data_IF_703962259651
#
_entry.id   IF_703962259651
#
_cell.length_a   1.000
_cell.length_b   1.000
_cell.length_c   1.000
_cell.angle_alpha   90.00
_cell.angle_beta   90.00
_cell.angle_gamma   90.00
#
_symmetry.space_group_name_H-M   'P 1'
#
loop_
_entity.id
_entity.type
_entity.pdbx_description
1 polymer ?
#
# COMPACT_ATOMS: atom_id res chain seq x y z
N UNK A 1 -31.53 38.59 -21.46
CA UNK A 1 -30.35 39.72 -22.64
C UNK A 1 -29.45 39.51 -23.18
N UNK A 2 -28.67 38.77 -24.01
CA UNK A 2 -27.60 38.31 -24.34
C UNK A 2 -26.65 39.57 -24.97
N UNK A 3 -25.43 40.12 -24.47
CA UNK A 3 -24.98 40.74 -25.01
C UNK A 3 -22.80 40.00 -25.22
N UNK A 4 -22.78 39.56 -26.53
CA UNK A 4 -21.50 38.91 -26.98
C UNK A 4 -20.28 40.22 -27.11
N UNK A 5 -19.39 40.02 -27.03
CA UNK A 5 -17.86 40.72 -26.85
C UNK A 5 -16.97 39.87 -27.62
N UNK A 6 -16.91 39.41 -29.29
CA UNK A 6 -15.66 38.78 -29.63
C UNK A 6 -14.73 39.92 -29.86
N UNK A 7 -13.16 39.44 -29.71
CA UNK A 7 -12.00 40.06 -29.94
C UNK A 7 -10.88 39.39 -30.45
N UNK A 8 -10.92 39.61 -31.65
CA UNK A 8 -10.21 39.60 -33.28
C UNK A 8 -8.68 39.61 -32.62
N UNK A 9 -7.57 38.75 -32.83
CA UNK A 9 -5.94 39.22 -32.69
C UNK A 9 -5.68 38.46 -33.96
N UNK A 10 -4.94 38.94 -34.85
CA UNK A 10 -4.45 38.98 -35.37
C UNK A 10 -3.43 37.67 -35.59
N UNK A 11 -3.16 37.16 -37.36
CA UNK A 11 -1.48 35.83 -37.33
C UNK A 11 -0.37 36.92 -37.94
N UNK A 12 0.60 36.62 -37.33
CA UNK A 12 1.92 36.58 -38.24
C UNK A 12 2.80 35.28 -38.44
N UNK A 13 2.78 34.85 -38.94
CA UNK A 13 3.57 34.07 -39.47
C UNK A 13 5.59 34.66 -39.86
N UNK A 14 6.18 34.13 -39.18
CA UNK A 14 7.76 34.08 -40.13
C UNK A 14 8.45 33.04 -39.24
N UNK A 15 9.35 32.71 -40.76
CA UNK A 15 10.01 31.14 -40.77
C UNK A 15 11.23 31.47 -40.81
N UNK A 16 11.88 29.33 -40.19
CA UNK A 16 12.80 28.95 -39.82
C UNK A 16 14.32 29.87 -39.20
N UNK A 17 15.55 29.18 -38.57
CA UNK A 17 16.26 28.56 -38.87
C UNK A 17 16.96 28.03 -37.94
N UNK A 18 17.62 26.74 -37.93
CA UNK A 18 18.35 26.14 -36.78
C UNK A 18 19.72 26.20 -37.10
N UNK A 19 20.71 25.29 -35.70
CA UNK A 19 20.86 25.33 -34.72
C UNK A 19 22.50 25.26 -34.37
N UNK A 20 22.41 24.89 -33.11
CA UNK A 20 23.48 24.76 -32.22
C UNK A 20 24.15 25.68 -31.02
N UNK A 21 23.75 24.71 -29.71
CA UNK A 21 25.08 24.40 -28.94
C UNK A 21 25.28 23.69 -27.70
N UNK A 22 25.90 22.57 -27.83
CA UNK A 22 25.78 21.43 -27.07
C UNK A 22 26.71 21.77 -25.84
N UNK A 23 26.13 22.46 -24.64
CA UNK A 23 26.75 22.37 -23.17
C UNK A 23 27.10 21.10 -22.36
N UNK A 24 28.09 21.03 -22.52
CA UNK A 24 28.59 19.65 -21.47
C UNK A 24 28.27 19.59 -20.10
N UNK A 25 27.71 18.65 -19.64
CA UNK A 25 27.35 18.42 -18.38
C UNK A 25 28.51 18.40 -17.54
N UNK A 26 28.65 18.84 -16.24
CA UNK A 26 29.90 18.57 -14.92
C UNK A 26 29.61 17.22 -14.78
N UNK A 27 30.85 16.75 -14.88
CA UNK A 27 31.22 14.84 -14.19
C UNK A 27 30.93 15.75 -12.90
N UNK A 28 30.11 14.74 -12.18
CA UNK A 28 30.22 14.52 -10.62
C UNK A 28 30.79 13.61 -10.65
N UNK A 29 32.47 14.43 -9.43
CA UNK A 29 33.52 13.11 -8.76
C UNK A 29 33.00 13.06 -8.21
N UNK A 30 32.64 11.49 -7.83
CA UNK A 30 32.52 10.89 -6.26
C UNK A 30 33.87 10.53 -5.51
N UNK A 31 34.01 11.78 -4.21
CA UNK A 31 34.77 11.88 -3.52
C UNK A 31 34.80 9.98 -2.77
N UNK A 32 35.28 9.09 -2.60
CA UNK A 32 34.87 8.50 -1.73
C UNK A 32 35.89 8.28 -0.38
N UNK A 33 35.41 9.10 0.10
CA UNK A 33 36.18 9.78 1.55
C UNK A 33 35.63 8.16 2.40
N UNK A 34 36.68 7.00 3.21
CA UNK A 34 36.45 5.93 3.93
C UNK A 34 36.13 6.57 5.46
N UNK A 35 34.65 7.32 5.54
CA UNK A 35 34.65 6.95 7.00
C UNK A 35 34.06 6.12 7.68
N UNK A 36 35.78 5.58 8.32
CA UNK A 36 35.39 4.83 9.25
C UNK A 36 34.53 4.91 10.32
N UNK A 37 33.32 4.78 10.70
CA UNK A 37 32.57 5.01 12.42
C UNK A 37 33.15 3.51 13.26
N UNK A 38 33.54 4.15 14.32
CA UNK A 38 33.50 2.96 15.35
C UNK A 38 32.65 2.35 15.71
N UNK A 39 32.02 0.98 15.73
CA UNK A 39 31.16 -0.10 15.83
C UNK A 39 31.05 -0.23 16.92
N UNK A 40 29.79 0.38 18.38
CA UNK A 40 29.75 -0.42 19.25
C UNK A 40 29.99 -1.52 19.54
N UNK A 41 30.49 -2.34 20.11
CA UNK A 41 30.33 -3.88 20.55
C UNK A 41 29.50 -3.77 21.75
N UNK A 42 27.94 -4.08 21.58
CA UNK A 42 27.28 -4.41 22.56
C UNK A 42 27.17 -6.15 22.79
N UNK A 43 28.03 -6.26 24.20
CA UNK A 43 28.02 -7.41 24.88
C UNK A 43 26.64 -7.90 25.01
N UNK A 44 25.84 -8.62 24.07
CA UNK A 44 24.61 -9.34 24.88
C UNK A 44 25.39 -10.49 25.92
N UNK A 45 24.27 -10.23 27.14
CA UNK A 45 24.58 -11.09 28.65
C UNK A 45 23.49 -11.70 28.77
N UNK A 46 23.36 -13.46 27.73
CA UNK A 46 22.35 -14.34 28.00
C UNK A 46 22.24 -14.57 29.06
N UNK A 47 21.03 -13.86 29.57
CA UNK A 47 20.27 -14.33 31.05
C UNK A 47 19.12 -15.94 30.78
N UNK A 48 19.88 -16.40 31.12
CA UNK A 48 18.72 -17.67 31.16
C UNK A 48 18.13 -17.64 32.13
N UNK A 49 17.02 -17.07 31.87
CA UNK A 49 15.69 -16.82 32.39
C UNK A 49 15.15 -18.18 32.20
N UNK A 50 15.09 -19.33 33.54
CA UNK A 50 14.30 -20.92 33.63
C UNK A 50 12.94 -20.43 34.17
N UNK A 51 12.13 -20.55 33.96
CA UNK A 51 10.65 -19.95 33.96
C UNK A 51 10.17 -21.85 34.74
N UNK A 52 9.80 -21.86 35.40
CA UNK A 52 9.49 -23.02 36.47
C UNK A 52 8.29 -23.54 35.84
N UNK A 53 8.01 -24.33 35.36
CA UNK A 53 6.99 -25.78 35.08
C UNK A 53 6.31 -25.66 36.24
N UNK A 54 4.84 -25.10 35.69
CA UNK A 54 3.48 -25.53 36.92
C UNK A 54 3.11 -26.46 36.18
N UNK A 55 3.76 -27.93 36.83
CA UNK A 55 2.73 -29.25 37.18
C UNK A 55 1.49 -28.61 37.50
N UNK A 56 0.83 -27.88 37.93
CA UNK A 56 -0.49 -28.19 38.52
C UNK A 56 -1.68 -27.25 37.92
N UNK A 57 -2.25 -27.95 36.54
CA UNK A 57 -3.46 -27.56 36.15
C UNK A 57 -4.47 -29.09 35.59
N UNK A 58 -3.68 -29.83 35.88
CA UNK A 58 -4.02 -31.60 36.02
C UNK A 58 -5.55 -31.81 36.38
N UNK A 59 -6.30 -31.29 37.15
CA UNK A 59 -7.51 -31.58 37.65
C UNK A 59 -8.58 -30.73 37.04
N UNK A 60 -9.16 -30.88 35.94
CA UNK A 60 -10.34 -30.11 35.46
C UNK A 60 -11.56 -30.12 36.47
N UNK A 61 -11.90 -28.85 36.63
CA UNK A 61 -13.09 -28.49 36.84
C UNK A 61 -13.86 -27.03 36.92
N UNK A 62 -13.65 -26.37 35.99
CA UNK A 62 -13.85 -25.00 35.84
C UNK A 62 -14.35 -24.90 34.18
N UNK A 63 -15.39 -24.60 34.50
CA UNK A 63 -16.43 -23.89 33.05
C UNK A 63 -15.68 -22.37 33.10
N UNK A 64 -14.61 -22.17 32.88
CA UNK A 64 -14.15 -20.52 32.10
C UNK A 64 -14.66 -20.68 30.77
N UNK A 65 -15.65 -19.96 30.66
CA UNK A 65 -15.82 -19.35 29.11
C UNK A 65 -14.91 -18.10 28.72
N UNK A 66 -13.98 -18.30 28.76
CA UNK A 66 -12.65 -17.70 28.11
C UNK A 66 -12.67 -18.25 26.71
N UNK A 67 -12.84 -16.83 25.78
CA UNK A 67 -12.47 -16.97 24.20
C UNK A 67 -10.87 -17.43 24.04
N UNK A 68 -10.86 -18.35 23.92
CA UNK A 68 -9.19 -18.58 23.56
C UNK A 68 -8.55 -17.67 22.63
N UNK A 69 -7.35 -17.17 23.11
CA UNK A 69 -6.50 -16.07 22.40
C UNK A 69 -6.48 -16.17 20.84
N UNK A 70 -6.87 -17.04 20.07
CA UNK A 70 -7.60 -17.19 19.13
C UNK A 70 -8.80 -16.73 18.41
N UNK A 71 -9.51 -16.81 19.14
CA UNK A 71 -11.07 -16.22 18.87
C UNK A 71 -10.94 -14.71 19.00
N UNK A 72 -10.42 -14.33 19.94
CA UNK A 72 -10.37 -12.60 19.93
C UNK A 72 -9.65 -12.25 18.79
N UNK A 73 -8.37 -12.86 18.31
CA UNK A 73 -8.01 -11.95 17.05
C UNK A 73 -8.60 -12.20 15.92
N UNK A 74 -8.86 -13.01 15.48
CA UNK A 74 -10.24 -12.97 14.35
C UNK A 74 -11.21 -12.45 14.25
N UNK A 75 -11.87 -12.15 15.28
CA UNK A 75 -13.29 -11.09 15.79
C UNK A 75 -12.54 -9.83 15.45
N UNK A 76 -11.20 -9.20 15.51
CA UNK A 76 -10.50 -7.92 15.06
C UNK A 76 -10.43 -7.21 14.12
N UNK A 77 -9.90 -8.80 13.07
CA UNK A 77 -9.66 -8.66 11.89
C UNK A 77 -10.67 -8.74 10.58
N UNK A 78 -11.54 -8.95 11.34
CA UNK A 78 -13.01 -9.59 10.53
C UNK A 78 -13.89 -7.99 10.93
N UNK A 79 -13.58 -7.75 11.39
CA UNK A 79 -14.10 -6.30 11.98
C UNK A 79 -14.37 -5.24 10.71
N UNK A 80 -15.40 -4.12 10.58
CA UNK A 80 -15.79 -3.19 9.62
C UNK A 80 -14.45 -2.49 9.51
N UNK A 81 -14.08 -1.64 8.91
CA UNK A 81 -12.80 -1.03 8.86
C UNK A 81 -13.63 0.93 9.52
N UNK A 82 -13.29 1.02 10.37
CA UNK A 82 -13.96 2.12 11.34
C UNK A 82 -13.02 3.54 11.05
N UNK A 83 -11.88 3.44 10.00
CA UNK A 83 -11.30 4.53 9.80
C UNK A 83 -12.36 5.29 8.91
N UNK A 84 -12.03 6.90 9.39
CA UNK A 84 -12.83 8.22 8.82
C UNK A 84 -11.66 8.81 7.53
N UNK A 85 -12.76 8.45 6.38
CA UNK A 85 -11.47 9.09 5.10
C UNK A 85 -11.52 10.68 5.34
N UNK A 86 -10.52 11.58 4.60
CA UNK A 86 -10.56 13.36 4.76
C UNK A 86 -12.20 13.56 4.33
N UNK A 87 -12.51 15.26 4.97
CA UNK A 87 -13.95 15.73 4.50
C UNK A 87 -14.19 15.73 3.21
N UNK A 88 -15.22 15.03 2.53
CA UNK A 88 -15.84 14.99 1.10
C UNK A 88 -15.34 14.02 0.63
N UNK A 89 -14.73 13.43 1.08
CA UNK A 89 -13.74 12.08 0.53
C UNK A 89 -14.12 10.71 0.85
N UNK A 90 -14.31 9.50 -0.17
CA UNK A 90 -14.50 8.35 0.17
C UNK A 90 -13.37 7.04 0.16
N UNK A 91 -13.46 6.05 1.01
CA UNK A 91 -12.50 4.88 0.64
C UNK A 91 -13.50 4.00 -0.33
N UNK A 92 -12.39 3.23 -1.23
CA UNK A 92 -12.42 1.58 -1.81
C UNK A 92 -11.41 0.88 -1.54
N UNK A 93 -11.51 -0.02 -0.85
CA UNK A 93 -10.83 -1.29 -1.38
C UNK A 93 -10.62 -2.16 -2.34
N UNK A 94 -9.27 -2.34 -2.93
CA UNK A 94 -9.40 -3.49 -4.44
C UNK A 94 -8.14 -4.63 -4.19
N UNK A 95 -8.49 -5.93 -4.00
CA UNK A 95 -7.63 -6.52 -4.34
C UNK A 95 -7.21 -7.29 -5.38
N UNK A 96 -5.90 -7.04 -6.24
CA UNK A 96 -5.82 -7.60 -7.65
C UNK A 96 -4.00 -8.10 -7.93
N UNK A 97 -3.53 -8.71 -7.01
CA UNK A 97 -2.61 -9.42 -6.68
C UNK A 97 -1.36 -8.20 -6.12
N UNK A 98 0.04 -8.28 -6.52
CA UNK A 98 1.22 -7.73 -5.74
C UNK A 98 0.53 -6.08 -5.87
N UNK A 99 0.39 -5.81 -4.40
CA UNK A 99 -0.12 -4.32 -4.33
C UNK A 99 0.57 -2.82 -4.96
N UNK A 100 1.63 -3.41 -5.00
CA UNK A 100 2.34 -2.52 -5.66
C UNK A 100 2.47 -1.95 -6.93
N UNK A 101 1.74 -2.84 -7.47
CA UNK A 101 1.77 -2.49 -9.42
C UNK A 101 0.25 -2.10 -9.07
N UNK A 102 -0.50 -2.22 -8.33
CA UNK A 102 -1.87 -1.96 -8.44
C UNK A 102 -1.71 -0.88 -7.68
N UNK A 103 -1.07 -0.56 -6.59
CA UNK A 103 -1.27 1.12 -6.01
C UNK A 103 -0.70 2.09 -6.65
N UNK A 104 0.31 1.77 -7.39
CA UNK A 104 0.84 2.54 -8.74
C UNK A 104 0.27 3.05 -9.55
N UNK A 105 -1.27 2.67 -10.24
CA UNK A 105 -2.20 2.17 -11.38
C UNK A 105 -3.13 3.58 -10.56
N UNK A 106 -3.79 3.07 -9.37
CA UNK A 106 -4.40 3.92 -8.58
C UNK A 106 -3.91 5.62 -8.14
N UNK A 107 -2.39 5.59 -7.83
CA UNK A 107 -1.49 7.21 -7.50
C UNK A 107 -1.75 7.98 -8.67
N UNK A 108 -2.08 7.59 -10.39
CA UNK A 108 -2.14 7.89 -11.51
C UNK A 108 -3.60 8.52 -11.79
N UNK A 109 -4.46 8.14 -10.83
CA UNK A 109 -5.76 8.52 -11.11
C UNK A 109 -5.78 10.02 -10.56
N UNK A 110 -6.66 10.97 -12.11
CA UNK A 110 -6.92 12.03 -11.11
C UNK A 110 -8.19 12.04 -10.19
N UNK A 111 -8.14 13.00 -9.52
CA UNK A 111 -9.42 13.02 -8.22
C UNK A 111 -9.14 11.99 -6.79
N UNK A 112 -7.83 10.67 -7.36
CA UNK A 112 -7.59 10.16 -6.17
C UNK A 112 -6.82 10.90 -4.88
N UNK A 113 -6.67 10.95 -3.80
CA UNK A 113 -5.73 11.83 -2.74
C UNK A 113 -5.42 11.25 -2.06
N UNK A 114 -5.24 9.79 -1.95
CA UNK A 114 -4.51 9.32 -0.96
C UNK A 114 -4.39 7.73 -1.58
N UNK A 115 -3.10 6.95 -1.55
CA UNK A 115 -3.41 5.28 -1.86
C UNK A 115 -2.16 4.85 -0.58
N UNK A 116 -2.44 3.80 0.05
CA UNK A 116 -2.07 3.12 1.14
C UNK A 116 -2.46 1.47 0.53
N UNK A 117 -1.18 0.49 0.88
CA UNK A 117 -1.29 -0.82 0.83
C UNK A 117 -1.04 -1.23 2.05
N UNK A 118 -1.66 -2.58 2.64
CA UNK A 118 -2.39 -2.69 3.72
C UNK A 118 -2.93 -4.80 3.66
N UNK A 119 -3.31 -4.94 4.25
CA UNK A 119 -3.68 -6.48 4.72
C UNK A 119 -4.86 -6.93 4.99
N UNK A 120 -6.09 -7.09 4.37
CA UNK A 120 -7.55 -7.61 4.81
C UNK A 120 -8.23 -8.52 4.58
N UNK A 121 -8.98 -8.90 5.23
CA UNK A 121 -10.13 -9.83 5.05
C UNK A 121 -9.62 -11.27 5.37
N UNK A 122 -9.07 -11.32 6.03
CA UNK A 122 -8.56 -12.36 6.95
C UNK A 122 -8.59 -12.81 8.76
N UNK A 123 -7.95 -13.90 9.21
CA UNK A 123 -8.50 -14.01 10.55
C UNK A 123 -7.22 -13.94 11.50
N UNK A 124 -6.12 -12.94 11.51
CA UNK A 124 -5.22 -12.62 12.21
C UNK A 124 -5.33 -11.36 12.34
N UNK A 125 -5.40 -11.04 13.44
CA UNK A 125 -5.24 -9.16 13.89
C UNK A 125 -3.43 -9.13 13.77
N UNK A 126 -3.25 -7.45 13.37
CA UNK A 126 -1.70 -7.35 12.68
C UNK A 126 -0.55 -7.85 12.37
N UNK A 127 -1.44 -8.55 11.32
CA UNK A 127 -0.27 -9.48 10.48
C UNK A 127 1.05 -8.99 10.02
N UNK A 128 2.15 -9.21 9.89
CA UNK A 128 3.36 -9.27 9.04
C UNK A 128 2.92 -9.24 8.05
N UNK A 129 4.49 -8.94 7.04
CA UNK A 129 4.13 -9.25 5.66
C UNK A 129 4.72 -10.49 5.41
N UNK A 130 5.67 -11.40 6.62
CA UNK A 130 5.98 -12.64 7.00
C UNK A 130 5.31 -13.55 6.93
N UNK A 131 4.29 -12.81 8.05
CA UNK A 131 3.11 -14.06 8.72
C UNK A 131 1.86 -14.27 7.01
N UNK A 132 1.67 -12.97 6.37
CA UNK A 132 0.83 -13.04 5.21
C UNK A 132 1.31 -13.94 4.18
N UNK A 133 3.09 -13.66 3.53
CA UNK A 133 3.97 -14.62 2.95
C UNK A 133 3.53 -16.27 3.24
N UNK A 134 3.55 -16.69 4.36
CA UNK A 134 3.10 -17.54 5.18
C UNK A 134 1.83 -18.27 4.66
N UNK A 135 1.04 -17.80 3.67
CA UNK A 135 -0.67 -18.70 3.56
C UNK A 135 -1.23 -18.56 4.50
N UNK A 136 -0.99 -18.32 5.77
CA UNK A 136 -1.80 -19.09 6.72
C UNK A 136 -2.68 -18.32 7.37
N UNK A 137 -2.79 -16.95 7.26
CA UNK A 137 -3.47 -15.45 7.75
C UNK A 137 -4.84 -15.66 6.89
N UNK A 138 -4.83 -16.11 5.69
CA UNK A 138 -6.17 -15.63 4.87
C UNK A 138 -6.50 -14.30 4.49
N UNK A 139 -5.29 -13.68 4.86
CA UNK A 139 -5.58 -12.13 4.07
C UNK A 139 -5.39 -11.71 2.52
N UNK A 140 -6.16 -10.95 2.09
CA UNK A 140 -5.40 -10.69 0.61
C UNK A 140 -4.62 -9.48 0.83
N UNK A 141 -3.70 -8.89 0.09
CA UNK A 141 -3.43 -7.74 -0.47
C UNK A 141 -3.96 -6.95 -0.86
N UNK A 142 -4.08 -5.88 -0.43
CA UNK A 142 -5.30 -4.77 -0.73
C UNK A 142 -4.84 -3.33 -1.26
N UNK A 143 -5.36 -2.45 -1.89
CA UNK A 143 -4.99 -1.03 -1.67
C UNK A 143 -5.70 -0.20 -1.51
N UNK A 144 -5.76 0.51 -0.29
CA UNK A 144 -7.18 1.93 0.40
C UNK A 144 -6.91 2.29 -1.34
N UNK A 145 -7.84 3.09 -1.48
CA UNK A 145 -7.71 4.30 -1.95
C UNK A 145 -9.08 5.46 -1.59
N UNK A 146 -8.18 6.54 -1.18
CA UNK A 146 -9.24 7.76 -0.66
C UNK A 146 -9.50 8.70 -2.05
N UNK A 147 -10.64 9.35 -2.77
CA UNK A 147 -11.00 9.86 -3.67
C UNK A 147 -12.16 10.92 -3.39
N UNK A 148 -12.03 11.28 -4.35
CA UNK A 148 -13.09 12.85 -4.28
C UNK A 148 -14.02 12.79 -5.37
N UNK A 149 -15.52 11.85 -4.75
CA UNK A 149 -16.36 11.37 -5.84
C UNK A 149 -16.66 12.50 -6.86
N UNK A 150 -16.29 14.10 -6.74
CA UNK A 150 -17.01 14.84 -7.53
C UNK A 150 -15.48 15.16 -9.04
N UNK A 151 -14.60 14.50 -8.40
CA UNK A 151 -13.49 14.55 -9.69
C UNK A 151 -13.41 13.55 -9.95
N UNK A 152 -13.41 11.96 -9.19
CA UNK A 152 -13.49 11.04 -9.58
C UNK A 152 -14.58 9.92 -9.19
N UNK A 153 -15.27 9.58 -9.80
CA UNK A 153 -16.13 8.44 -9.49
C UNK A 153 -15.75 6.99 -9.27
N UNK A 154 -16.78 5.61 -8.62
CA UNK A 154 -16.21 4.52 -8.19
C UNK A 154 -16.05 3.77 -9.53
N UNK A 155 -16.99 4.18 -10.58
CA UNK A 155 -16.71 3.50 -11.83
C UNK A 155 -15.30 3.67 -12.50
N UNK A 156 -15.14 4.72 -12.48
CA UNK A 156 -13.39 5.01 -12.71
C UNK A 156 -12.56 3.87 -12.71
N UNK A 157 -12.51 4.28 -10.78
CA UNK A 157 -12.05 3.24 -9.79
C UNK A 157 -11.69 1.93 -10.50
N UNK A 158 -13.10 1.32 -11.05
CA UNK A 158 -13.42 -0.24 -11.63
C UNK A 158 -12.38 0.07 -12.95
N UNK A 159 -12.94 0.57 -13.13
CA UNK A 159 -12.18 0.71 -14.73
C UNK A 159 -10.76 0.66 -15.07
N UNK A 160 -10.36 1.22 -13.79
CA UNK A 160 -8.58 0.87 -13.70
C UNK A 160 -8.71 -0.37 -13.24
N UNK A 161 -9.09 -0.70 -11.99
CA UNK A 161 -9.10 -2.06 -11.56
C UNK A 161 -9.04 -3.51 -12.69
N UNK A 162 -9.86 -3.31 -13.41
CA UNK A 162 -10.23 -4.67 -14.61
C UNK A 162 -9.33 -4.46 -15.39
N UNK A 163 -8.63 -3.42 -15.68
CA UNK A 163 -7.65 -3.10 -16.80
C UNK A 163 -6.42 -3.50 -16.35
N UNK A 164 -6.02 -3.62 -14.72
CA UNK A 164 -4.76 -3.79 -14.34
C UNK A 164 -4.69 -5.21 -14.06
N UNK A 165 -5.38 -6.15 -14.51
CA UNK A 165 -5.59 -7.57 -13.36
C UNK A 165 -6.40 -8.46 -14.33
N UNK A 166 -6.00 -10.06 -14.20
CA UNK A 166 -7.02 -10.64 -14.95
C UNK A 166 -7.94 -11.35 -13.89
N UNK A 167 -9.26 -10.88 -13.40
CA UNK A 167 -10.26 -11.53 -12.99
C UNK A 167 -10.57 -12.89 -12.98
N UNK A 168 -10.17 -13.64 -13.51
CA UNK A 168 -10.17 -15.13 -13.75
C UNK A 168 -9.60 -16.15 -13.42
N UNK A 169 -8.27 -15.81 -12.74
CA UNK A 169 -7.21 -16.68 -12.11
C UNK A 169 -7.36 -16.56 -10.43
N UNK A 170 -8.52 -17.64 -10.09
CA UNK A 170 -8.36 -18.12 -9.10
C UNK A 170 -6.89 -18.47 -7.86
N UNK A 171 -6.85 -17.49 -6.85
CA UNK A 171 -5.80 -17.43 -5.71
C UNK A 171 -4.38 -17.22 -6.28
N UNK A 172 -4.31 -16.50 -7.89
CA UNK A 172 -3.15 -15.98 -8.17
C UNK A 172 -2.98 -14.97 -9.09
N UNK A 173 -2.35 -14.45 -9.03
CA UNK A 173 -2.20 -13.00 -10.34
C UNK A 173 -0.85 -13.33 -10.28
N UNK A 174 -0.54 -13.30 -11.96
CA UNK A 174 0.60 -13.39 -12.89
C UNK A 174 1.29 -12.02 -13.17
N UNK A 175 2.39 -11.45 -12.80
CA UNK A 175 2.98 -10.09 -13.57
C UNK A 175 2.32 -9.05 -12.77
N UNK A 176 3.32 -7.81 -12.58
CA UNK A 176 4.73 -7.60 -12.82
C UNK A 176 6.09 -7.28 -12.25
N UNK A 177 5.81 -7.23 -10.95
CA UNK A 177 7.00 -6.96 -10.37
C UNK A 177 7.17 -8.65 -9.22
N UNK A 178 7.23 -9.77 -10.22
CA UNK A 178 8.09 -10.41 -9.41
C UNK A 178 9.43 -10.50 -9.49
N UNK A 179 9.92 -9.44 -8.24
CA UNK A 179 11.31 -9.52 -7.96
C UNK A 179 11.26 -9.19 -6.47
N UNK A 180 11.02 -10.08 -5.43
CA UNK A 180 12.23 -10.15 -4.94
C UNK A 180 11.87 -11.81 -4.08
#
# INVERSE_FOLDING_TARGET
MLRSLTLVATTSTSTISKPLLFSPSPKLTLFFSPFSLPFPQTKRSLSLHRSPMNILKSFGFGANNKPTPSMQNSAVAQGPDDDVPAPAQQFAQFGAGCFWGVELAFQRVPGVTKTEVGYTQGFRDNPSYEDVCSGTTNHNEVVRVQYDPKECSFDTLLDVFWARHDPTTLNRQVGFFLMM
#
